data_IF_105869159003
#
_entry.id   IF_105869159003
#
_cell.length_a   1.000
_cell.length_b   1.000
_cell.length_c   1.000
_cell.angle_alpha   90.00
_cell.angle_beta   90.00
_cell.angle_gamma   90.00
#
_symmetry.space_group_name_H-M   'P 1'
#
loop_
_entity.id
_entity.type
_entity.pdbx_description
1 polymer ?
#
# COMPACT_ATOMS: atom_id res chain seq x y z
N UNK A 1 -14.41 -0.02 -1.02
CA UNK A 1 -13.60 -1.01 -1.03
C UNK A 1 -12.13 -0.58 -0.37
N UNK A 2 -11.31 -1.60 0.22
CA UNK A 2 -9.99 -1.42 1.22
C UNK A 2 -9.71 -2.25 0.80
N UNK A 3 -8.43 -1.30 0.27
CA UNK A 3 -6.95 -2.55 -0.13
C UNK A 3 -5.94 -2.56 1.27
N UNK A 4 -5.77 -4.16 1.62
CA UNK A 4 -4.69 -4.00 3.03
C UNK A 4 -3.35 -4.53 2.08
N UNK A 5 -2.33 -3.91 2.91
CA UNK A 5 -1.17 -4.31 2.54
C UNK A 5 -0.47 -4.71 3.67
N UNK A 6 -0.17 -6.29 3.49
CA UNK A 6 0.51 -6.79 4.24
C UNK A 6 2.23 -6.52 4.09
N UNK A 7 3.12 -6.00 5.12
CA UNK A 7 4.62 -5.98 4.95
C UNK A 7 4.93 -6.75 5.96
N UNK A 8 6.26 -7.20 6.29
CA UNK A 8 6.89 -7.24 7.49
C UNK A 8 7.94 -6.40 7.76
N UNK A 9 7.90 -6.26 8.99
CA UNK A 9 8.70 -5.73 10.15
C UNK A 9 10.06 -5.39 8.74
N UNK A 10 10.91 -6.69 8.71
CA UNK A 10 12.58 -6.70 7.99
C UNK A 10 12.05 -6.12 6.59
N UNK A 11 11.12 -6.05 5.65
CA UNK A 11 10.97 -5.61 4.42
C UNK A 11 10.95 -3.77 4.96
N UNK A 12 10.31 -3.33 5.66
CA UNK A 12 10.22 -2.37 6.16
C UNK A 12 11.79 -1.79 6.96
N UNK A 13 12.34 -2.18 7.58
CA UNK A 13 13.90 -1.92 7.68
C UNK A 13 14.45 -1.80 6.46
N UNK A 14 14.42 -2.76 5.43
CA UNK A 14 15.37 -2.94 4.26
C UNK A 14 15.05 -2.15 3.20
N UNK A 15 13.48 -1.70 3.39
CA UNK A 15 13.36 -0.52 2.45
C UNK A 15 13.92 1.02 3.40
N UNK A 16 13.94 1.20 4.13
CA UNK A 16 14.43 2.14 5.08
C UNK A 16 12.38 2.95 5.04
N UNK A 17 11.87 2.43 4.96
CA UNK A 17 10.42 2.77 5.09
C UNK A 17 9.77 2.50 6.32
N UNK A 18 8.82 3.90 6.48
CA UNK A 18 7.82 3.72 7.84
C UNK A 18 6.55 3.39 7.03
N UNK A 19 5.44 2.21 8.05
CA UNK A 19 3.83 2.31 7.43
C UNK A 19 3.55 2.91 7.38
N UNK A 20 3.95 4.25 7.69
CA UNK A 20 2.95 5.47 7.12
C UNK A 20 3.18 5.72 5.59
N UNK A 21 4.49 5.96 5.51
CA UNK A 21 5.04 6.35 4.52
C UNK A 21 5.12 5.10 3.12
N UNK A 22 5.00 4.03 3.65
CA UNK A 22 4.51 2.76 3.01
C UNK A 22 3.23 3.24 2.38
N UNK A 23 2.07 3.68 3.61
CA UNK A 23 0.52 4.02 3.13
C UNK A 23 0.37 4.81 2.16
N UNK A 24 1.47 5.87 2.01
CA UNK A 24 1.30 7.52 1.30
C UNK A 24 1.84 7.11 0.03
N UNK A 25 2.86 6.03 0.04
CA UNK A 25 3.56 5.98 -1.22
C UNK A 25 2.41 4.35 -2.29
N UNK A 26 2.38 3.83 -1.46
CA UNK A 26 0.67 3.01 -1.91
C UNK A 26 -0.33 4.03 -2.15
N UNK A 27 -1.20 4.70 -1.45
CA UNK A 27 -1.80 5.73 -1.84
C UNK A 27 -1.76 6.64 -2.96
N UNK A 28 -0.41 7.49 -3.36
CA UNK A 28 0.01 7.85 -4.25
C UNK A 28 0.13 6.83 -5.40
N UNK A 29 0.82 5.44 -5.75
CA UNK A 29 1.04 4.72 -6.61
C UNK A 29 -0.11 3.80 -7.05
N UNK A 30 -0.71 3.81 -6.49
CA UNK A 30 -2.17 3.64 -6.19
C UNK A 30 -3.34 4.65 -6.78
N UNK A 31 -2.88 5.74 -7.06
CA UNK A 31 -3.92 6.77 -7.71
C UNK A 31 -3.95 6.34 -9.28
N UNK A 32 -3.40 5.51 -9.82
CA UNK A 32 -3.96 4.81 -11.04
C UNK A 32 -3.24 3.57 -11.03
N UNK A 33 -4.18 2.66 -10.76
CA UNK A 33 -3.67 1.10 -10.35
C UNK A 33 -4.14 0.61 -11.70
N UNK A 34 -3.26 0.09 -12.91
CA UNK A 34 -3.81 -0.11 -14.02
C UNK A 34 -3.71 -1.85 -13.45
N UNK A 35 -5.26 -2.61 -13.15
CA UNK A 35 -4.91 -3.53 -13.03
C UNK A 35 -5.63 -4.38 -13.90
N UNK A 36 -4.94 -5.56 -15.00
CA UNK A 36 -5.52 -6.54 -16.18
C UNK A 36 -6.82 -6.44 -15.79
N UNK A 37 -7.18 -5.44 -16.47
CA UNK A 37 -9.15 -5.10 -16.68
C UNK A 37 -9.53 -3.96 -16.87
N UNK A 38 -8.20 -2.65 -16.29
CA UNK A 38 -8.82 -1.44 -16.61
C UNK A 38 -7.95 -0.84 -15.88
N UNK A 39 -7.82 0.49 -15.66
CA UNK A 39 -7.29 1.70 -14.63
C UNK A 39 -8.70 1.84 -13.43
N UNK A 40 -8.64 1.29 -12.63
CA UNK A 40 -8.95 2.16 -11.21
C UNK A 40 -8.56 2.92 -10.60
N UNK A 41 -9.45 3.94 -10.35
CA UNK A 41 -9.66 5.03 -9.85
C UNK A 41 -9.40 5.38 -8.42
N UNK A 42 -8.50 5.72 -7.44
CA UNK A 42 -8.50 4.77 -6.14
C UNK A 42 -9.13 6.68 -5.20
N UNK A 43 -9.88 7.24 -5.74
CA UNK A 43 -10.45 8.57 -4.84
C UNK A 43 -10.83 8.15 -4.06
N UNK A 44 -11.81 6.80 -3.94
CA UNK A 44 -12.71 6.40 -2.44
C UNK A 44 -12.36 4.71 -2.03
N UNK A 45 -10.82 4.99 -2.05
CA UNK A 45 -9.88 3.38 -1.49
C UNK A 45 -9.53 3.93 -0.11
N UNK A 46 -9.54 3.16 0.78
CA UNK A 46 -9.25 3.34 2.28
C UNK A 46 -7.76 2.21 1.87
N UNK A 47 -6.72 2.96 2.84
CA UNK A 47 -5.69 1.75 2.30
C UNK A 47 -5.36 1.79 3.82
N UNK A 48 -5.14 -0.04 4.33
CA UNK A 48 -4.57 -0.11 5.63
C UNK A 48 -3.61 -0.84 5.32
N UNK A 49 -2.24 -0.56 5.93
CA UNK A 49 -0.83 -1.16 6.06
C UNK A 49 -0.99 -2.12 7.64
N UNK A 50 -0.87 -2.96 7.37
CA UNK A 50 -1.20 -4.03 8.52
C UNK A 50 1.06 -5.10 8.37
N UNK A 51 1.45 -4.53 9.67
CA UNK A 51 3.01 -4.85 9.80
C UNK A 51 2.75 -6.20 10.74
N UNK A 52 2.98 -7.68 10.03
CA UNK A 52 3.27 -8.47 10.92
C UNK A 52 4.62 -8.64 11.32
N UNK A 53 4.87 -9.22 12.45
CA UNK A 53 6.11 -10.06 13.09
C UNK A 53 6.11 -11.15 12.45
N UNK A 54 7.26 -11.53 11.43
CA UNK A 54 7.68 -12.61 11.21
C UNK A 54 9.05 -13.19 11.85
#
# INVERSE_FOLDING_TARGET
MQVRVDVSTQDLVEMKLSPEELAEAVRATLGCLNVEGGPLYINDLDVEVSVNES
#
